data_IF_507369165159
#
_entry.id   IF_507369165159
#
_cell.length_a   1.000
_cell.length_b   1.000
_cell.length_c   1.000
_cell.angle_alpha   90.00
_cell.angle_beta   90.00
_cell.angle_gamma   90.00
#
_symmetry.space_group_name_H-M   'P 1'
#
loop_
_entity.id
_entity.type
_entity.pdbx_description
1 polymer ?
#
# COMPACT_ATOMS: atom_id res chain seq x y z
N UNK A 1 -6.94 1.27 14.04
CA UNK A 1 -7.23 -0.15 13.77
C UNK A 1 -6.99 -0.62 15.64
N UNK A 2 -6.16 -0.16 16.69
CA UNK A 2 -6.29 -0.35 17.90
C UNK A 2 -7.63 0.14 18.55
N UNK A 3 -8.17 0.45 18.41
CA UNK A 3 -9.65 1.24 19.01
C UNK A 3 -10.66 0.47 18.41
N UNK A 4 -10.79 0.01 17.21
CA UNK A 4 -11.40 -0.74 16.84
C UNK A 4 -11.72 -2.52 17.05
N UNK A 5 -10.25 -2.44 17.38
CA UNK A 5 -10.13 -4.04 18.06
C UNK A 5 -10.60 -3.95 19.73
N UNK A 6 -10.92 -2.98 20.39
CA UNK A 6 -11.02 -2.87 21.53
C UNK A 6 -9.42 -2.85 22.24
N UNK A 7 -8.64 -2.28 21.93
CA UNK A 7 -7.33 -2.55 22.69
C UNK A 7 -7.21 -0.99 23.47
N UNK A 8 -7.77 -0.22 22.70
CA UNK A 8 -7.35 1.23 22.72
C UNK A 8 -8.83 2.14 23.20
N UNK A 9 -8.97 2.67 24.49
CA UNK A 9 -9.99 3.93 24.50
C UNK A 9 -10.05 4.90 23.97
N UNK A 10 -11.26 5.50 23.53
CA UNK A 10 -11.50 6.42 22.56
C UNK A 10 -10.82 7.46 23.39
N UNK A 11 -10.40 7.94 24.10
CA UNK A 11 -10.40 9.38 24.75
C UNK A 11 -9.00 9.43 24.28
N UNK A 12 -8.14 8.82 23.83
CA UNK A 12 -6.85 8.69 23.10
C UNK A 12 -6.60 9.02 21.74
N UNK A 13 -7.44 8.47 21.48
CA UNK A 13 -7.85 9.18 19.71
C UNK A 13 -7.49 11.10 18.98
N UNK A 14 -7.89 11.55 20.24
CA UNK A 14 -7.53 13.19 20.33
C UNK A 14 -6.35 13.29 20.87
N UNK A 15 -5.50 12.86 21.37
CA UNK A 15 -4.73 12.79 22.39
C UNK A 15 -2.80 12.01 21.84
N UNK A 16 -3.11 12.27 20.53
CA UNK A 16 -1.31 12.11 19.60
C UNK A 16 -0.87 12.89 20.08
N UNK A 17 0.33 12.90 20.51
CA UNK A 17 1.75 13.75 20.75
C UNK A 17 1.73 14.20 21.95
N UNK A 18 0.42 14.02 22.69
CA UNK A 18 -0.03 15.39 23.66
C UNK A 18 0.70 14.49 24.97
N UNK A 19 1.20 15.14 25.93
CA UNK A 19 1.97 14.51 26.92
C UNK A 19 0.97 13.49 27.86
N UNK A 20 1.11 12.52 28.21
CA UNK A 20 0.29 11.44 28.96
C UNK A 20 -0.76 10.69 27.69
N UNK A 21 -0.61 11.37 26.20
CA UNK A 21 -1.53 10.96 25.36
C UNK A 21 -0.61 9.59 24.39
N UNK A 22 -0.85 9.19 23.13
CA UNK A 22 -0.54 8.38 21.92
C UNK A 22 1.33 9.19 21.56
N UNK A 23 1.94 8.40 21.57
CA UNK A 23 3.42 8.46 21.11
C UNK A 23 3.64 9.14 19.45
N UNK A 24 4.20 9.62 19.34
CA UNK A 24 4.56 9.60 17.43
C UNK A 24 4.19 8.24 16.56
N UNK A 25 5.07 7.58 17.42
CA UNK A 25 5.51 6.01 16.77
C UNK A 25 4.81 5.10 17.89
N UNK A 26 4.30 3.90 17.54
CA UNK A 26 3.92 2.86 18.66
C UNK A 26 5.07 2.41 19.32
N UNK A 27 4.89 2.33 20.99
CA UNK A 27 5.59 1.74 21.83
C UNK A 27 4.80 1.42 22.69
N UNK A 28 5.28 -0.24 23.23
CA UNK A 28 4.94 -0.74 24.01
C UNK A 28 5.30 -0.74 25.59
N UNK A 29 6.03 0.45 25.63
CA UNK A 29 6.35 0.67 26.95
C UNK A 29 6.04 2.39 27.52
N UNK A 30 5.08 2.87 26.40
CA UNK A 30 4.75 4.39 26.59
C UNK A 30 2.98 4.34 26.24
N UNK A 31 2.92 3.54 25.63
CA UNK A 31 1.12 3.68 25.01
C UNK A 31 0.42 2.86 25.82
N UNK A 32 -0.63 3.43 26.12
CA UNK A 32 -1.74 2.46 26.63
C UNK A 32 -2.30 1.48 26.01
N UNK A 33 -2.16 1.10 25.07
CA UNK A 33 -2.58 -0.24 24.56
C UNK A 33 -1.11 -1.08 24.23
N UNK A 34 -1.46 -2.22 23.96
CA UNK A 34 -0.25 -2.93 23.88
C UNK A 34 0.10 -3.45 22.39
N UNK A 35 0.94 -2.50 21.50
CA UNK A 35 0.87 -2.70 20.20
C UNK A 35 1.95 -3.73 20.37
N UNK A 36 1.89 -4.75 19.19
CA UNK A 36 2.67 -5.98 19.10
C UNK A 36 4.72 -5.30 18.81
N UNK A 37 4.91 -4.31 18.08
CA UNK A 37 6.22 -3.72 18.39
C UNK A 37 6.46 -1.72 19.01
N UNK A 38 7.23 -2.17 19.34
CA UNK A 38 7.55 -0.19 19.13
C UNK A 38 8.12 -0.31 17.71
N UNK A 39 7.70 0.86 16.88
CA UNK A 39 8.48 1.21 15.66
C UNK A 39 9.07 2.66 15.68
N UNK A 40 9.38 2.80 14.07
CA UNK A 40 9.68 4.20 13.98
C UNK A 40 9.76 4.55 12.94
N UNK A 41 10.29 5.42 12.16
CA UNK A 41 10.20 6.05 10.76
C UNK A 41 11.80 5.18 9.77
N UNK A 42 12.25 4.57 10.36
CA UNK A 42 14.00 3.80 9.74
C UNK A 42 13.94 2.49 9.41
N UNK A 43 12.85 1.84 9.37
CA UNK A 43 12.77 0.24 8.34
C UNK A 43 12.36 -0.51 9.58
N UNK A 44 12.24 -0.12 11.06
CA UNK A 44 12.20 -1.15 11.87
C UNK A 44 11.13 -2.03 11.84
N UNK A 45 9.87 -0.95 11.36
CA UNK A 45 8.41 -1.97 11.33
C UNK A 45 8.26 -2.99 10.20
N UNK A 46 9.70 -3.16 9.64
CA UNK A 46 9.64 -3.71 8.39
C UNK A 46 10.71 -5.29 8.87
N UNK A 47 11.37 -4.91 9.21
CA UNK A 47 12.65 -5.47 9.80
C UNK A 47 12.41 -6.64 11.01
N UNK A 48 11.85 -5.99 12.03
CA UNK A 48 11.16 -6.64 13.26
C UNK A 48 10.40 -7.54 12.94
N UNK A 49 9.28 -7.53 12.00
CA UNK A 49 8.43 -8.76 12.21
C UNK A 49 9.15 -10.11 11.73
N UNK A 50 10.29 -9.81 10.55
CA UNK A 50 10.96 -11.10 10.19
C UNK A 50 11.92 -11.53 11.37
N UNK A 51 12.55 -11.08 11.69
CA UNK A 51 13.44 -11.70 13.31
C UNK A 51 12.66 -12.30 14.61
N UNK A 52 11.55 -11.29 14.40
CA UNK A 52 10.69 -12.32 15.29
C UNK A 52 9.74 -13.55 14.77
N UNK A 53 9.65 -13.38 13.91
CA UNK A 53 9.19 -15.05 12.67
C UNK A 53 10.62 -16.05 13.06
N UNK A 54 11.63 -15.38 13.00
CA UNK A 54 12.79 -16.39 12.95
C UNK A 54 13.14 -16.71 14.07
N UNK A 55 13.03 -15.94 15.30
CA UNK A 55 12.91 -15.99 16.72
C UNK A 55 11.78 -17.29 17.32
N UNK A 56 10.41 -16.99 16.32
CA UNK A 56 9.41 -17.81 16.81
C UNK A 56 9.71 -19.28 16.55
N UNK A 57 10.26 -19.46 14.89
CA UNK A 57 10.95 -20.87 14.50
C UNK A 57 11.70 -21.20 15.82
N UNK A 58 13.05 -20.73 15.99
CA UNK A 58 13.69 -21.28 17.17
C UNK A 58 12.98 -21.81 18.38
N UNK A 59 12.05 -20.66 18.91
CA UNK A 59 11.68 -20.69 19.97
C UNK A 59 10.27 -22.28 19.91
N UNK A 60 9.94 -22.85 18.38
CA UNK A 60 9.21 -24.01 18.59
C UNK A 60 9.83 -24.99 18.49
N UNK A 61 11.22 -25.26 17.48
CA UNK A 61 11.94 -25.87 17.29
C UNK A 61 12.67 -26.72 19.09
N UNK A 62 13.04 -25.29 19.83
CA UNK A 62 13.44 -26.26 21.06
C UNK A 62 12.69 -25.90 22.15
N UNK A 63 11.36 -25.77 22.34
CA UNK A 63 10.61 -25.15 23.28
C UNK A 63 8.76 -26.27 23.33
N UNK A 64 8.74 -26.58 22.01
CA UNK A 64 7.44 -27.06 21.19
C UNK A 64 6.61 -26.17 20.90
N UNK A 65 5.85 -26.47 19.91
CA UNK A 65 4.95 -26.13 18.50
C UNK A 65 3.94 -25.64 19.64
N UNK A 66 3.57 -24.20 19.14
CA UNK A 66 2.82 -23.31 19.70
C UNK A 66 1.98 -22.68 18.10
N UNK A 67 0.77 -22.44 18.56
CA UNK A 67 -0.46 -22.08 17.80
C UNK A 67 -0.19 -21.33 16.17
N UNK A 68 -0.14 -21.43 15.12
CA UNK A 68 0.60 -20.94 13.95
C UNK A 68 0.33 -19.77 14.17
N UNK A 69 1.11 -18.50 13.48
CA UNK A 69 1.04 -17.43 13.78
C UNK A 69 1.50 -16.88 12.40
N UNK A 70 0.90 -15.72 12.02
CA UNK A 70 1.62 -14.80 10.69
C UNK A 70 2.13 -13.52 11.35
N UNK A 71 3.45 -13.33 10.90
CA UNK A 71 3.91 -11.89 10.88
C UNK A 71 3.61 -11.28 9.69
N UNK A 72 3.31 -10.02 9.67
CA UNK A 72 2.39 -8.93 8.75
C UNK A 72 3.17 -7.96 9.23
N UNK A 73 4.04 -7.22 8.77
CA UNK A 73 4.50 -5.82 8.40
C UNK A 73 3.82 -4.99 7.23
N UNK A 74 2.84 -3.83 7.50
CA UNK A 74 2.24 -3.20 6.63
C UNK A 74 3.50 -1.92 6.41
N UNK A 75 3.75 -1.64 5.18
CA UNK A 75 5.43 -0.92 5.48
C UNK A 75 5.11 0.39 4.14
N UNK A 76 5.43 1.81 4.13
CA UNK A 76 5.82 2.78 3.21
C UNK A 76 6.71 1.69 2.26
N UNK A 77 6.27 2.46 0.70
CA UNK A 77 6.94 2.59 0.09
C UNK A 77 8.65 2.95 -0.23
N UNK A 78 8.68 4.37 0.58
CA UNK A 78 9.77 4.88 1.53
C UNK A 78 10.27 4.28 2.25
N UNK A 79 9.98 3.17 2.86
CA UNK A 79 10.53 2.59 3.69
C UNK A 79 11.91 1.54 3.04
N UNK A 80 11.65 1.17 1.74
CA UNK A 80 12.76 0.72 1.14
C UNK A 80 13.97 1.38 0.66
N UNK A 81 13.77 2.64 1.04
CA UNK A 81 14.88 3.47 0.93
C UNK A 81 16.18 3.40 2.20
N UNK A 82 15.18 2.79 3.47
CA UNK A 82 16.71 2.10 4.38
C UNK A 82 17.32 0.92 4.21
N UNK A 83 18.62 1.02 4.60
CA UNK A 83 19.86 0.29 4.25
C UNK A 83 19.46 -0.98 5.41
N UNK A 84 18.73 -0.89 6.30
CA UNK A 84 18.41 -2.01 7.57
C UNK A 84 17.51 -3.02 7.28
N UNK A 85 16.52 -2.47 6.19
CA UNK A 85 15.42 -3.01 5.40
C UNK A 85 16.20 -4.60 4.33
N UNK A 86 16.82 -3.82 3.97
CA UNK A 86 17.72 -4.38 2.93
C UNK A 86 18.37 -5.97 3.51
N UNK A 87 19.14 -5.40 4.63
CA UNK A 87 20.22 -6.13 5.31
C UNK A 87 18.62 -7.12 5.90
N UNK A 88 17.60 -7.11 6.66
CA UNK A 88 17.09 -8.37 7.10
C UNK A 88 16.14 -9.10 5.46
N UNK A 89 16.16 -8.31 4.48
CA UNK A 89 15.71 -9.49 3.47
C UNK A 89 16.63 -10.16 2.94
N UNK A 90 17.73 -9.66 2.84
CA UNK A 90 18.97 -10.66 2.37
C UNK A 90 19.52 -11.51 3.30
N UNK A 91 19.23 -11.47 4.88
CA UNK A 91 19.24 -12.23 5.21
C UNK A 91 19.46 -13.54 4.97
N UNK A 92 20.29 -14.85 5.40
CA UNK A 92 19.67 -16.25 5.19
C UNK A 92 18.82 -16.90 5.94
N UNK A 93 18.55 -16.89 7.40
CA UNK A 93 17.76 -16.91 8.42
C UNK A 93 16.56 -17.06 8.11
N UNK A 94 16.02 -15.54 7.18
CA UNK A 94 14.74 -15.10 7.13
C UNK A 94 13.92 -15.63 5.83
N UNK A 95 15.30 -16.17 5.28
CA UNK A 95 14.64 -16.87 3.68
C UNK A 95 13.32 -18.20 3.41
N UNK A 96 13.10 -18.67 4.71
CA UNK A 96 12.44 -20.05 4.70
C UNK A 96 10.95 -19.75 5.92
N UNK A 97 10.89 -18.28 5.79
CA UNK A 97 10.08 -17.92 6.82
C UNK A 97 8.84 -17.85 5.86
N UNK A 98 8.04 -18.75 5.48
CA UNK A 98 6.75 -19.19 4.81
C UNK A 98 5.33 -18.18 5.71
N UNK A 99 5.83 -18.22 7.23
CA UNK A 99 4.66 -17.27 8.05
C UNK A 99 5.18 -15.73 7.69
N UNK A 100 5.93 -15.24 6.96
CA UNK A 100 5.97 -13.72 6.88
C UNK A 100 5.15 -13.10 5.93
N UNK A 101 4.35 -11.73 5.87
CA UNK A 101 3.91 -11.27 4.67
C UNK A 101 4.17 -9.61 4.91
N UNK A 102 4.71 -9.44 4.06
CA UNK A 102 4.63 -7.48 3.99
C UNK A 102 3.83 -7.20 3.16
N UNK A 103 3.32 -6.20 3.00
CA UNK A 103 1.93 -5.47 2.01
C UNK A 103 3.10 -4.00 2.44
N UNK A 104 3.69 -3.51 0.77
CA UNK A 104 3.89 -2.14 0.71
C UNK A 104 2.94 -1.55 0.32
N UNK A 105 3.08 -0.40 0.88
CA UNK A 105 1.70 0.35 0.27
C UNK A 105 2.47 1.82 -0.44
N UNK A 106 2.11 0.83 -2.04
CA UNK A 106 3.30 1.39 -3.16
C UNK A 106 2.11 2.82 -3.46
N UNK A 107 2.43 4.18 -3.23
CA UNK A 107 2.06 4.94 -3.68
C UNK A 107 2.77 6.08 -4.27
N UNK A 108 3.88 5.91 -4.26
CA UNK A 108 5.31 6.42 -5.53
C UNK A 108 5.35 7.53 -4.81
N UNK A 109 5.30 8.00 -3.73
CA UNK A 109 4.91 9.54 -3.22
C UNK A 109 6.19 9.52 -2.01
N UNK A 110 6.89 10.21 -1.39
CA UNK A 110 8.21 10.08 -0.62
C UNK A 110 8.32 11.80 0.14
N UNK A 111 7.89 12.19 1.37
CA UNK A 111 7.14 13.12 1.80
C UNK A 111 6.40 13.90 0.98
N UNK A 112 6.92 15.37 0.63
CA UNK A 112 5.88 16.05 -0.24
C UNK A 112 6.21 16.20 -1.80
N UNK A 113 6.66 15.19 -2.25
CA UNK A 113 6.84 14.74 -3.81
C UNK A 113 6.50 13.55 -4.04
N UNK A 114 5.84 13.49 -5.90
CA UNK A 114 6.01 11.85 -6.30
C UNK A 114 7.45 11.94 -7.03
N UNK A 115 7.50 10.01 -6.79
CA UNK A 115 9.00 9.94 -7.19
C UNK A 115 9.31 9.34 -8.60
N UNK A 116 9.67 10.15 -8.93
CA UNK A 116 10.00 9.79 -10.84
C UNK A 116 10.20 8.65 -11.27
N UNK A 117 10.17 8.06 -12.22
CA UNK A 117 10.62 6.52 -12.69
C UNK A 117 9.86 5.19 -11.97
N UNK A 118 9.72 4.46 -12.18
CA UNK A 118 8.98 2.93 -11.93
C UNK A 118 10.32 1.92 -11.38
N UNK A 119 10.09 2.27 -10.21
CA UNK A 119 11.58 1.36 -8.93
C UNK A 119 11.09 0.54 -8.96
N UNK A 120 9.53 -0.11 -9.26
CA UNK A 120 9.15 -1.54 -8.86
C UNK A 120 9.76 -2.59 -9.47
N UNK A 121 10.21 -2.67 -10.72
CA UNK A 121 11.09 -3.60 -11.22
C UNK A 121 12.13 -4.01 -10.97
N UNK A 122 13.16 -3.07 -10.16
CA UNK A 122 14.38 -2.94 -9.39
C UNK A 122 14.13 -3.91 -7.91
N UNK A 123 12.53 -3.35 -7.57
CA UNK A 123 12.63 -3.73 -6.30
C UNK A 123 12.30 -5.62 -5.90
N UNK A 124 10.96 -5.63 -7.17
CA UNK A 124 10.51 -6.79 -7.71
C UNK A 124 12.06 -8.14 -7.77
N UNK A 125 12.59 -7.36 -8.60
CA UNK A 125 14.05 -8.35 -8.79
C UNK A 125 15.16 -8.66 -7.66
N UNK A 126 15.22 -7.57 -6.85
CA UNK A 126 15.85 -7.54 -5.42
C UNK A 126 15.35 -8.62 -4.72
N UNK A 127 13.96 -8.74 -4.44
CA UNK A 127 13.44 -9.61 -3.37
C UNK A 127 13.06 -10.92 -4.27
N UNK A 128 13.13 -11.09 -5.78
CA UNK A 128 12.51 -12.05 -5.79
C UNK A 128 14.36 -12.88 -5.60
N UNK A 129 15.52 -12.22 -6.35
CA UNK A 129 16.50 -12.99 -5.66
C UNK A 129 16.89 -12.75 -4.55
N UNK A 130 16.28 -12.16 -3.52
CA UNK A 130 16.28 -12.83 -2.10
C UNK A 130 15.45 -14.26 -1.47
N UNK A 131 14.86 -14.59 -2.77
CA UNK A 131 13.84 -15.60 -2.69
C UNK A 131 12.56 -15.93 -2.14
N UNK A 132 12.27 -13.91 -2.12
CA UNK A 132 10.82 -14.09 -1.83
C UNK A 132 10.17 -14.07 -2.87
N UNK A 133 8.67 -14.54 -2.04
CA UNK A 133 7.58 -14.71 -3.54
C UNK A 133 6.94 -12.81 -3.65
N UNK A 134 7.07 -12.74 -4.37
CA UNK A 134 6.74 -11.22 -5.03
C UNK A 134 5.38 -11.41 -5.53
N UNK A 135 4.30 -10.30 -5.57
CA UNK A 135 2.97 -10.02 -5.94
C UNK A 135 2.59 -9.01 -5.93
N UNK A 136 2.31 -8.01 -7.13
CA UNK A 136 2.41 -6.57 -7.96
C UNK A 136 0.37 -6.52 -7.38
N UNK A 137 -0.41 -5.78 -6.95
CA UNK A 137 -1.86 -5.32 -7.12
C UNK A 137 -1.77 -4.17 -7.23
N UNK A 138 -1.32 -3.64 -8.57
CA UNK A 138 -1.76 -2.92 -9.26
C UNK A 138 -2.69 -2.25 -9.33
N UNK A 139 -4.18 -3.27 -10.15
CA UNK A 139 -5.08 -2.21 -10.63
C UNK A 139 -6.25 -3.19 -10.25
N UNK A 140 -7.67 -2.61 -9.45
CA UNK A 140 -8.76 -3.48 -9.16
C UNK A 140 -9.19 -4.13 -10.21
N UNK A 141 -10.38 -5.06 -9.77
CA UNK A 141 -11.37 -5.63 -10.49
C UNK A 141 -12.03 -5.08 -11.58
N UNK A 142 -12.26 -3.63 -11.50
CA UNK A 142 -13.10 -2.64 -12.62
C UNK A 142 -11.56 -2.45 -13.98
N UNK A 143 -10.79 -2.15 -13.50
CA UNK A 143 -9.74 -1.78 -14.24
C UNK A 143 -9.33 -3.35 -15.13
N UNK A 144 -9.14 -4.66 -14.80
CA UNK A 144 -8.73 -6.05 -14.97
C UNK A 144 -9.75 -6.54 -15.93
N UNK A 145 -10.95 -6.15 -15.62
CA UNK A 145 -12.04 -6.43 -16.38
C UNK A 145 -12.21 -5.43 -17.65
N UNK A 146 -12.14 -4.47 -17.92
CA UNK A 146 -11.92 -3.55 -18.97
C UNK A 146 -10.74 -3.93 -20.30
N UNK A 147 -9.74 -4.18 -19.23
CA UNK A 147 -8.65 -4.80 -19.82
C UNK A 147 -8.46 -6.53 -20.46
N UNK A 148 -9.99 -6.82 -20.28
CA UNK A 148 -10.40 -8.03 -21.40
C UNK A 148 -11.21 -7.99 -22.16
N UNK A 149 -11.97 -6.38 -22.15
CA UNK A 149 -12.32 -5.94 -23.57
C UNK A 149 -11.85 -5.48 -24.55
N UNK A 150 -12.47 -5.22 -25.62
CA UNK A 150 -11.90 -5.03 -26.98
C UNK A 150 -10.93 -3.75 -26.72
N UNK A 151 -10.02 -3.31 -27.31
CA UNK A 151 -8.84 -2.20 -26.91
C UNK A 151 -8.00 -2.31 -24.97
N UNK A 152 -8.45 -2.83 -24.71
CA UNK A 152 -8.19 -3.37 -23.30
C UNK A 152 -6.48 -3.56 -23.45
N UNK A 153 -5.59 -4.16 -23.97
CA UNK A 153 -4.37 -3.90 -24.08
C UNK A 153 -3.64 -2.77 -24.46
N UNK A 154 -4.72 -2.22 -25.47
CA UNK A 154 -3.82 -0.54 -25.11
C UNK A 154 -4.17 0.56 -24.03
N UNK A 155 -5.13 0.20 -23.72
CA UNK A 155 -5.81 0.71 -22.56
C UNK A 155 -4.61 0.47 -21.69
N UNK A 156 -4.01 -0.60 -21.13
CA UNK A 156 -3.62 -0.71 -20.10
C UNK A 156 -1.95 -0.43 -20.38
N UNK A 157 -1.61 -0.65 -21.44
CA UNK A 157 -0.07 0.06 -22.05
C UNK A 157 -0.14 1.44 -21.93
N UNK A 158 -1.44 2.21 -22.54
CA UNK A 158 -1.51 3.46 -22.20
C UNK A 158 -1.22 3.83 -20.69
N UNK A 159 -1.99 3.46 -19.64
CA UNK A 159 -1.61 3.73 -18.11
C UNK A 159 -0.71 3.32 -17.79
N UNK A 160 0.37 2.59 -18.17
CA UNK A 160 1.45 1.65 -17.74
C UNK A 160 2.90 2.70 -18.25
N UNK A 161 2.39 3.22 -19.29
CA UNK A 161 3.33 4.21 -20.07
C UNK A 161 2.90 5.88 -19.86
N UNK A 162 1.98 6.13 -18.47
CA UNK A 162 1.95 7.59 -17.56
C UNK A 162 3.01 7.34 -16.70
N UNK A 163 3.71 8.71 -16.78
CA UNK A 163 4.78 9.40 -15.23
C UNK A 163 4.05 9.14 -14.21
N UNK A 164 4.20 8.99 -13.07
CA UNK A 164 3.88 8.94 -11.71
C UNK A 164 3.00 10.20 -11.91
N UNK A 165 3.64 11.21 -12.01
CA UNK A 165 3.18 12.72 -11.71
C UNK A 165 1.79 12.86 -12.46
N UNK A 166 1.73 12.20 -13.69
CA UNK A 166 1.04 12.62 -14.86
C UNK A 166 -0.42 11.95 -14.18
N UNK A 167 -0.44 10.41 -13.85
CA UNK A 167 -1.14 9.83 -13.57
C UNK A 167 -1.73 9.97 -12.36
N UNK A 168 -1.22 9.97 -11.25
CA UNK A 168 -1.67 10.78 -9.82
C UNK A 168 -2.11 12.41 -9.95
N UNK A 169 -1.85 13.01 -10.66
CA UNK A 169 -2.70 14.45 -10.99
C UNK A 169 -3.87 13.94 -11.47
N UNK A 170 -4.37 13.05 -11.96
CA UNK A 170 -5.74 12.39 -12.75
C UNK A 170 -6.80 12.55 -11.77
N UNK A 171 -6.33 11.74 -10.11
CA UNK A 171 -7.44 11.76 -9.13
C UNK A 171 -8.03 13.13 -8.21
N UNK A 172 -7.41 14.68 -8.86
CA UNK A 172 -7.57 15.63 -8.52
C UNK A 172 -8.53 16.44 -9.47
N UNK A 173 -8.97 15.72 -10.71
CA UNK A 173 -9.87 15.89 -11.62
C UNK A 173 -11.29 15.17 -11.72
N UNK A 174 -12.06 15.70 -12.39
CA UNK A 174 -13.42 15.01 -12.65
C UNK A 174 -14.05 15.43 -13.58
N UNK A 175 -14.93 14.68 -14.22
CA UNK A 175 -15.83 15.28 -15.33
C UNK A 175 -15.14 15.19 -16.70
N UNK A 176 -15.22 16.50 -17.49
CA UNK A 176 -15.16 16.83 -19.07
C UNK A 176 -13.20 16.78 -18.73
N UNK A 177 -12.91 16.75 -17.73
CA UNK A 177 -11.48 17.79 -17.85
C UNK A 177 -10.66 16.55 -17.35
N UNK A 178 -11.00 15.36 -16.29
CA UNK A 178 -10.34 14.69 -15.60
C UNK A 178 -10.05 13.47 -17.33
N UNK A 179 -11.36 13.38 -18.53
CA UNK A 179 -11.16 12.74 -19.80
C UNK A 179 -10.48 13.38 -20.81
N UNK A 180 -10.13 14.82 -20.59
CA UNK A 180 -9.55 15.17 -21.89
C UNK A 180 -8.08 14.83 -20.96
N UNK A 181 -7.53 15.22 -19.65
CA UNK A 181 -6.77 15.23 -19.78
C UNK A 181 -6.02 13.31 -19.74
N UNK A 182 -6.71 12.53 -19.63
CA UNK A 182 -7.01 11.01 -19.40
C UNK A 182 -6.51 10.55 -21.12
N UNK A 183 -7.06 11.64 -22.07
CA UNK A 183 -6.77 11.32 -23.26
C UNK A 183 -5.77 12.00 -24.14
N UNK A 184 -5.43 13.41 -23.34
CA UNK A 184 -4.31 13.47 -24.37
C UNK A 184 -2.70 12.77 -24.21
N UNK A 185 -2.58 12.60 -25.52
CA UNK A 185 -1.92 12.02 -27.03
C UNK A 185 -1.92 10.32 -26.93
N UNK A 186 -3.10 10.00 -26.14
CA UNK A 186 -3.34 8.70 -26.15
C UNK A 186 -3.58 7.90 -27.72
N UNK A 187 -3.09 7.00 -27.64
CA UNK A 187 -3.64 6.44 -29.48
C UNK A 187 -5.26 6.38 -29.40
N UNK A 188 -5.77 6.20 -30.48
CA UNK A 188 -7.07 6.48 -30.88
C UNK A 188 -8.06 5.15 -30.21
N UNK A 189 -7.49 3.82 -30.08
CA UNK A 189 -7.56 2.98 -29.65
C UNK A 189 -7.80 3.14 -27.86
N UNK A 190 -7.31 3.91 -27.39
CA UNK A 190 -7.72 4.10 -26.28
C UNK A 190 -9.04 4.99 -26.02
N UNK A 191 -9.08 5.69 -26.90
CA UNK A 191 -10.15 7.10 -27.47
C UNK A 191 -11.63 5.74 -27.60
N UNK A 192 -11.39 4.81 -27.98
CA UNK A 192 -12.22 4.06 -28.36
C UNK A 192 -12.72 2.64 -27.60
N UNK A 193 -11.77 2.54 -26.32
CA UNK A 193 -12.15 1.89 -25.40
C UNK A 193 -12.91 2.27 -24.04
N UNK A 194 -12.92 3.43 -24.20
CA UNK A 194 -13.50 4.28 -23.47
C UNK A 194 -14.98 5.39 -23.87
N UNK A 195 -15.02 5.10 -24.92
CA UNK A 195 -15.91 5.97 -25.34
C UNK A 195 -17.62 6.34 -25.02
N UNK A 196 -17.50 4.95 -24.60
CA UNK A 196 -19.32 4.90 -24.40
C UNK A 196 -19.18 5.07 -22.80
N UNK A 197 -18.28 5.50 -21.87
CA UNK A 197 -18.00 5.32 -20.45
C UNK A 197 -18.76 6.93 -20.18
N UNK A 198 -19.82 7.00 -19.23
CA UNK A 198 -19.58 8.46 -18.64
C UNK A 198 -18.04 8.64 -17.94
N UNK A 199 -18.14 10.22 -17.63
CA UNK A 199 -17.45 10.81 -17.00
C UNK A 199 -16.83 10.26 -15.45
N UNK A 200 -17.84 10.42 -14.55
CA UNK A 200 -18.04 9.79 -13.73
C UNK A 200 -17.52 7.71 -13.82
N UNK A 201 -18.17 7.22 -14.66
CA UNK A 201 -17.71 6.26 -14.58
C UNK A 201 -16.21 6.11 -15.21
N UNK A 202 -15.71 7.04 -15.93
CA UNK A 202 -14.02 6.87 -16.34
C UNK A 202 -13.14 7.47 -15.29
N UNK A 203 -13.95 7.99 -14.54
CA UNK A 203 -13.13 8.21 -12.99
C UNK A 203 -13.12 7.29 -11.65
N UNK A 204 -14.07 6.15 -11.67
CA UNK A 204 -13.92 5.41 -10.82
C UNK A 204 -13.00 4.60 -11.86
N UNK A 205 -13.16 4.33 -12.58
CA UNK A 205 -12.49 3.32 -13.53
C UNK A 205 -10.58 3.49 -13.88
N UNK A 206 -10.04 4.67 -13.58
CA UNK A 206 -9.00 5.30 -13.59
C UNK A 206 -8.28 4.95 -12.57
N UNK A 207 -9.14 5.34 -11.32
CA UNK A 207 -8.76 5.51 -10.21
C UNK A 207 -8.68 3.69 -9.19
N UNK A 208 -9.21 3.24 -10.38
CA UNK A 208 -9.10 1.63 -9.46
C UNK A 208 -8.06 1.00 -9.36
N UNK A 209 -7.76 1.52 -8.18
CA UNK A 209 -6.27 1.07 -8.19
C UNK A 209 -5.95 -0.23 -7.40
N UNK A 210 -5.32 -0.99 -7.18
CA UNK A 210 -5.60 -2.72 -6.84
C UNK A 210 -5.37 -2.76 -4.82
N UNK A 211 -4.47 -1.96 -4.48
CA UNK A 211 -4.36 -0.95 -3.34
C UNK A 211 -5.30 -0.73 -2.62
N UNK A 212 -6.41 -0.19 -3.14
CA UNK A 212 -7.57 0.56 -2.79
C UNK A 212 -9.02 -0.87 -2.93
N UNK A 213 -8.52 -1.52 -3.51
CA UNK A 213 -9.68 -2.53 -4.03
C UNK A 213 -9.84 -4.00 -3.17
N UNK A 214 -10.53 -4.01 -2.03
CA UNK A 214 -10.46 -5.22 -1.48
C UNK A 214 -10.46 -6.58 -1.61
N UNK A 215 -11.18 -7.24 -3.01
CA UNK A 215 -11.09 -8.19 -3.30
C UNK A 215 -9.88 -8.62 -4.28
N UNK A 216 -9.14 -7.67 -4.84
CA UNK A 216 -7.87 -7.76 -5.46
C UNK A 216 -6.78 -8.06 -4.28
N UNK A 217 -6.73 -7.38 -3.25
CA UNK A 217 -5.87 -7.44 -1.64
C UNK A 217 -5.94 -9.02 -0.88
N UNK A 218 -7.53 -9.27 -1.60
CA UNK A 218 -7.98 -10.60 -0.49
C UNK A 218 -7.43 -11.58 -1.44
N UNK A 219 -7.33 -11.82 -2.53
CA UNK A 219 -6.84 -12.29 -3.55
C UNK A 219 -5.61 -12.41 -3.71
N UNK A 220 -4.46 -12.12 -3.13
CA UNK A 220 -3.46 -11.79 -3.31
C UNK A 220 -3.32 -12.24 -2.22
N UNK A 221 -3.57 -11.88 -0.61
CA UNK A 221 -3.16 -12.82 0.70
C UNK A 221 -3.58 -14.17 0.59
N UNK A 222 -4.75 -14.46 -0.41
CA UNK A 222 -4.93 -16.25 -0.55
C UNK A 222 -3.91 -16.56 -1.19
N UNK A 223 -3.10 -16.13 -1.86
CA UNK A 223 -2.44 -16.33 -2.79
C UNK A 223 -0.92 -16.46 -1.89
N UNK A 224 -0.52 -15.48 -0.89
CA UNK A 224 0.68 -15.52 0.03
C UNK A 224 0.12 -16.89 0.99
N UNK A 225 -1.17 -16.80 1.80
CA UNK A 225 -1.25 -17.76 2.50
C UNK A 225 -0.66 -19.15 1.82
N UNK A 226 -1.20 -19.69 0.50
CA UNK A 226 -0.53 -20.68 0.20
C UNK A 226 0.73 -20.91 0.16
N UNK A 227 1.49 -19.97 0.37
CA UNK A 227 3.20 -20.02 0.06
C UNK A 227 4.02 -20.58 1.41
N UNK A 228 4.27 -21.38 1.98
CA UNK A 228 4.29 -22.09 3.22
C UNK A 228 6.31 -22.33 3.38
N UNK A 229 7.22 -21.91 2.33
CA UNK A 229 8.08 -22.13 2.16
C UNK A 229 9.45 -21.08 2.11
N UNK A 230 8.43 -19.98 1.87
CA UNK A 230 9.49 -18.85 1.60
C UNK A 230 8.40 -17.01 2.04
N UNK A 231 8.98 -16.52 2.45
CA UNK A 231 8.23 -15.40 2.69
C UNK A 231 7.59 -14.48 1.77
N UNK A 232 6.73 -13.51 2.05
CA UNK A 232 5.81 -13.03 0.70
C UNK A 232 5.69 -11.52 0.47
N UNK A 233 6.16 -11.01 0.14
CA UNK A 233 5.71 -9.12 -0.47
C UNK A 233 4.65 -8.92 -1.07
N UNK A 234 3.68 -8.13 -0.77
CA UNK A 234 2.67 -7.49 -1.92
C UNK A 234 2.84 -6.22 -2.12
N UNK A 235 3.16 -6.08 -3.18
CA UNK A 235 3.17 -4.26 -3.74
C UNK A 235 1.85 -3.82 -4.19
N UNK A 236 0.94 -3.30 -2.69
CA UNK A 236 -0.49 -2.61 -3.57
C UNK A 236 0.07 -1.37 -3.92
N UNK A 237 -0.40 -1.25 -4.76
CA UNK A 237 -0.26 -0.15 -5.75
C UNK A 237 -1.70 0.95 -5.05
N UNK A 238 -1.04 2.24 -4.38
CA UNK A 238 -2.45 3.24 -3.91
C UNK A 238 -2.20 4.66 -3.99
N UNK A 239 -2.75 5.15 -3.86
CA UNK A 239 -2.79 6.74 -4.26
C UNK A 239 -2.58 7.43 -2.26
N UNK A 240 -1.52 8.48 -2.03
CA UNK A 240 -1.97 9.00 -1.22
C UNK A 240 -2.80 10.13 -0.76
N UNK A 241 -3.98 9.55 0.48
CA UNK A 241 -4.84 10.67 0.73
C UNK A 241 -5.80 10.29 -0.18
N UNK A 242 -6.39 9.03 -0.64
CA UNK A 242 -7.61 8.33 -1.54
C UNK A 242 -8.53 8.22 -0.51
N UNK A 243 -9.46 8.78 -1.07
CA UNK A 243 -10.92 9.19 -0.53
C UNK A 243 -10.94 10.58 0.18
N UNK A 244 -9.44 11.37 -0.16
CA UNK A 244 -9.61 13.24 0.62
C UNK A 244 -9.57 13.94 -0.86
N UNK A 245 -10.19 15.02 -0.37
CA UNK A 245 -9.71 16.39 -1.81
C UNK A 245 -8.22 16.73 -2.43
N UNK A 246 -7.66 16.18 -1.52
CA UNK A 246 -6.47 16.12 -1.81
C UNK A 246 -5.42 14.91 -2.39
N UNK A 247 -6.12 13.73 -2.77
CA UNK A 247 -5.65 12.24 -3.44
C UNK A 247 -4.53 12.84 -4.16
N UNK A 248 -3.02 12.21 -4.57
CA UNK A 248 -2.46 12.55 -5.39
C UNK A 248 -0.93 13.87 -5.35
N UNK A 249 -2.11 15.17 -4.21
CA UNK A 249 -1.28 15.83 -4.23
C UNK A 249 0.15 15.46 -3.68
N UNK A 250 1.25 15.84 -4.41
CA UNK A 250 2.33 15.85 -3.95
C UNK A 250 2.81 16.73 -2.41
N UNK A 251 2.00 17.84 -1.99
CA UNK A 251 2.03 18.36 -1.11
C UNK A 251 0.76 17.53 0.20
N UNK A 252 0.58 16.39 -0.13
CA UNK A 252 -0.29 16.15 1.20
C UNK A 252 0.16 15.20 2.36
N UNK A 253 1.63 14.95 1.89
CA UNK A 253 1.86 14.57 3.57
C UNK A 253 2.17 15.62 4.47
N UNK A 254 2.46 16.61 4.78
CA UNK A 254 1.86 17.99 5.57
C UNK A 254 0.45 18.31 5.71
N UNK A 255 -0.23 18.29 4.66
CA UNK A 255 -1.70 18.89 4.60
C UNK A 255 -2.39 18.64 5.50
N UNK A 256 -3.41 19.25 6.15
CA UNK A 256 -4.30 19.37 7.20
C UNK A 256 -5.89 19.43 6.62
N UNK A 257 -6.62 18.32 6.62
CA UNK A 257 -7.90 19.02 6.63
C UNK A 257 -8.37 20.38 6.85
N UNK A 258 -9.58 21.02 5.97
CA UNK A 258 -10.22 22.22 6.50
C UNK A 258 -11.59 21.89 7.34
N UNK A 259 -12.53 22.05 8.41
CA UNK A 259 -13.57 21.77 9.21
C UNK A 259 -14.27 21.35 7.99
N UNK A 260 -14.45 22.43 6.76
CA UNK A 260 -15.40 21.85 5.61
C UNK A 260 -15.00 20.39 5.05
N UNK A 261 -13.60 20.64 5.13
CA UNK A 261 -13.65 18.91 4.25
C UNK A 261 -13.45 17.85 5.15
N UNK A 262 -13.19 17.82 6.70
CA UNK A 262 -13.55 16.91 7.23
C UNK A 262 -15.16 16.38 7.56
N UNK A 263 -15.92 17.59 6.96
CA UNK A 263 -18.07 17.26 7.43
C UNK A 263 -18.18 16.66 6.11
N UNK A 264 -17.79 17.29 4.70
CA UNK A 264 -18.28 16.54 3.73
C UNK A 264 -17.65 14.85 4.00
N UNK A 265 -16.43 15.06 4.27
CA UNK A 265 -15.74 13.16 4.43
C UNK A 265 -16.67 12.61 4.71
N UNK A 266 -17.15 13.56 6.64
CA UNK A 266 -18.15 12.73 7.31
C UNK A 266 -19.52 11.95 6.58
N UNK A 267 -19.95 13.40 5.80
CA UNK A 267 -21.15 12.85 4.92
C UNK A 267 -21.21 11.71 3.92
N UNK A 268 -19.84 11.44 3.20
CA UNK A 268 -19.63 10.43 2.63
C UNK A 268 -19.43 8.99 3.09
N UNK A 269 -18.76 9.19 4.10
CA UNK A 269 -19.00 7.67 4.76
C UNK A 269 -20.41 7.16 5.36
#
# INVERSE_FOLDING_TARGET
IQYLLGNLDESYLKRLREFGGLQSYPSRTKDPDAPDFSTGSVGLGAAAPLFAAATRRYVDSHFGERPHSRFIALIGDAELDEGNVWEAVADPATAELGNVMWVVDFNRQSLDRVIPGIRIVQWRAQFEAAGWHVIEVKYGKKLQAKFAEPFGEELEAWIDAMANEQYQSLFGFSGQELRTRFLDGAPAEVGKSVAELTDEALYELVTDLGGHNLDSLRDAFAVCDSVTDRPSVVFAYTIKGWGLPMAGNPRNHSALLTGDQIDNFRNEL
#
